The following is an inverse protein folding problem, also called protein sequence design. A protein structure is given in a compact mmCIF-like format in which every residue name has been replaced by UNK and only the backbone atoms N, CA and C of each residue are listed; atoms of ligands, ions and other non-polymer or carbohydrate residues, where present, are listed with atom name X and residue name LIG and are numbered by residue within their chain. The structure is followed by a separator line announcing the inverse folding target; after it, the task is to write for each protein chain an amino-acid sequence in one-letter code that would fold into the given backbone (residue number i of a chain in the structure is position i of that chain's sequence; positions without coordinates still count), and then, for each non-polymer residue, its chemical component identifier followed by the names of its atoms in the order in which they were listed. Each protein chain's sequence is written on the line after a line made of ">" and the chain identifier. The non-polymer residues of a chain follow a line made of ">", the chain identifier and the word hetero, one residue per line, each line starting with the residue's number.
data_IF_756750366834
#
_entry.id   IF_756750366834
#
_cell.length_a   1.000
_cell.length_b   1.000
_cell.length_c   1.000
_cell.angle_alpha   90.00
_cell.angle_beta   90.00
_cell.angle_gamma   90.00
#
_symmetry.space_group_name_H-M   'P 1'
#
loop_
_entity.id
_entity.type
_entity.pdbx_description
1 polymer ?
#
# COMPACT_ATOMS: atom_id res chain seq x y z
N UNK A 1 28.97 -14.31 -26.59
CA UNK A 1 28.64 -13.03 -25.03
C UNK A 1 27.44 -12.76 -25.24
N UNK A 2 26.94 -12.42 -26.56
CA UNK A 2 25.61 -11.49 -26.37
C UNK A 2 24.16 -12.51 -25.80
N UNK A 3 24.24 -13.68 -26.00
CA UNK A 3 23.14 -14.62 -25.96
C UNK A 3 22.58 -15.02 -24.10
N UNK A 4 23.61 -15.00 -23.34
CA UNK A 4 23.70 -14.83 -22.02
C UNK A 4 23.37 -13.73 -21.20
N UNK A 5 23.59 -12.47 -21.60
CA UNK A 5 22.59 -11.20 -21.21
C UNK A 5 21.89 -11.08 -22.02
N UNK A 6 21.03 -11.67 -22.84
CA UNK A 6 19.90 -11.59 -23.53
C UNK A 6 18.91 -12.35 -22.66
N UNK A 7 19.38 -13.37 -22.23
CA UNK A 7 18.36 -14.44 -21.08
C UNK A 7 18.15 -14.07 -20.08
N UNK A 8 19.51 -13.26 -18.96
CA UNK A 8 19.14 -12.58 -17.82
C UNK A 8 18.50 -11.52 -17.91
N UNK A 9 18.20 -10.52 -19.16
CA UNK A 9 17.40 -9.56 -19.57
C UNK A 9 16.27 -9.80 -19.50
N UNK A 10 15.35 -10.65 -20.23
CA UNK A 10 13.99 -11.67 -20.05
C UNK A 10 13.79 -11.84 -18.97
N UNK A 11 14.61 -12.60 -17.90
CA UNK A 11 14.41 -13.34 -16.75
C UNK A 11 14.11 -11.98 -15.97
N UNK A 12 14.90 -11.08 -15.75
CA UNK A 12 14.84 -9.53 -15.03
C UNK A 12 13.08 -8.98 -15.61
N UNK A 13 12.91 -8.98 -16.28
CA UNK A 13 11.33 -8.10 -17.26
C UNK A 13 10.42 -9.19 -16.86
N UNK A 14 10.80 -10.68 -16.69
CA UNK A 14 9.26 -11.14 -16.28
C UNK A 14 9.34 -11.41 -14.35
N UNK A 15 10.34 -11.71 -14.07
CA UNK A 15 10.32 -10.89 -12.50
C UNK A 15 9.89 -9.88 -12.27
N UNK A 16 9.84 -8.68 -12.90
CA UNK A 16 8.84 -7.19 -12.62
C UNK A 16 7.93 -7.30 -13.29
N UNK A 17 7.35 -8.26 -14.08
CA UNK A 17 5.99 -8.07 -14.55
C UNK A 17 5.28 -9.03 -13.81
N UNK A 18 5.71 -10.00 -12.72
CA UNK A 18 4.82 -10.77 -11.94
C UNK A 18 5.16 -9.47 -10.73
N UNK A 19 5.73 -8.83 -10.18
CA UNK A 19 5.75 -8.09 -8.92
C UNK A 19 4.83 -6.84 -9.50
N UNK A 20 4.22 -6.38 -11.05
CA UNK A 20 3.77 -5.08 -10.73
C UNK A 20 2.22 -5.55 -10.33
N UNK A 21 1.74 -6.63 -10.75
CA UNK A 21 0.56 -7.44 -10.06
C UNK A 21 0.17 -6.65 -9.06
N UNK A 22 0.82 -7.31 -7.68
CA UNK A 22 0.76 -7.35 -6.75
C UNK A 22 1.09 -5.60 -6.44
N UNK A 23 2.10 -4.90 -7.02
CA UNK A 23 2.47 -3.36 -6.67
C UNK A 23 1.02 -2.73 -6.91
N UNK A 24 0.38 -3.00 -7.91
CA UNK A 24 -1.11 -2.40 -8.64
C UNK A 24 -2.10 -2.40 -7.72
N UNK A 25 -2.45 -4.03 -6.64
CA UNK A 25 -3.26 -4.10 -5.51
C UNK A 25 -3.06 -3.40 -4.34
N UNK A 26 -1.66 -3.28 -3.74
CA UNK A 26 -1.80 -2.17 -2.69
C UNK A 26 -1.34 -0.23 -3.37
N UNK A 27 -1.47 -0.46 -4.61
CA UNK A 27 -1.83 0.69 -5.01
C UNK A 27 -3.08 1.17 -4.69
N UNK A 28 -3.80 0.25 -5.09
CA UNK A 28 -5.34 0.53 -5.12
C UNK A 28 -5.95 0.65 -4.00
N UNK A 29 -5.07 -0.56 -2.83
CA UNK A 29 -5.45 0.00 -1.58
C UNK A 29 -4.85 1.17 -0.73
N UNK A 30 -3.42 1.20 -0.94
CA UNK A 30 -2.99 2.87 -0.02
C UNK A 30 -4.02 4.25 -0.85
N UNK A 31 -4.95 4.05 -2.09
CA UNK A 31 -5.62 5.20 -2.57
C UNK A 31 -6.86 4.76 -1.94
N UNK A 32 -7.47 3.87 -1.99
CA UNK A 32 -9.10 3.84 -0.97
C UNK A 32 -8.85 4.27 0.25
N UNK A 33 -7.71 3.69 0.83
CA UNK A 33 -7.42 3.93 2.59
C UNK A 33 -7.09 5.78 2.49
N UNK A 34 -6.64 6.63 1.50
CA UNK A 34 -6.36 7.91 1.67
C UNK A 34 -7.55 8.93 1.23
N UNK A 35 -8.93 8.20 0.50
CA UNK A 35 -10.16 8.48 0.30
C UNK A 35 -10.69 8.08 1.37
N UNK A 36 -10.97 7.01 2.15
CA UNK A 36 -11.30 6.78 3.51
C UNK A 36 -10.81 7.94 5.05
N UNK A 37 -9.97 8.26 4.68
CA UNK A 37 -9.17 8.93 5.98
C UNK A 37 -9.18 10.19 5.67
N UNK A 38 -9.70 11.03 4.23
CA UNK A 38 -9.43 12.41 3.96
C UNK A 38 -8.07 12.72 3.86
N UNK A 39 -7.19 11.84 3.41
CA UNK A 39 -5.41 11.96 4.10
C UNK A 39 -4.60 11.88 2.71
N UNK A 40 -5.41 12.39 1.40
CA UNK A 40 -4.11 12.26 0.08
C UNK A 40 -2.99 12.56 0.48
N UNK A 41 -2.88 13.39 1.23
CA UNK A 41 -1.38 13.93 1.11
C UNK A 41 0.23 12.75 1.47
N UNK A 42 -0.74 11.86 2.14
CA UNK A 42 -0.10 10.35 2.53
C UNK A 42 -0.21 9.37 1.77
N UNK A 43 -0.88 9.34 0.66
CA UNK A 43 -1.27 8.12 -0.11
C UNK A 43 -0.06 6.99 -0.11
N UNK A 44 1.13 7.74 -0.45
CA UNK A 44 2.62 6.86 -0.71
C UNK A 44 2.67 6.00 0.60
N UNK A 45 2.42 6.57 1.79
CA UNK A 45 2.68 5.41 3.24
C UNK A 45 1.59 4.72 3.21
N UNK A 46 0.57 5.00 2.93
CA UNK A 46 -0.55 3.96 3.11
C UNK A 46 -0.45 2.87 1.91
N UNK A 47 0.33 2.64 0.90
CA UNK A 47 0.91 1.67 0.21
C UNK A 47 2.07 1.23 0.80
N UNK A 48 2.88 1.99 0.98
CA UNK A 48 3.87 1.23 2.17
C UNK A 48 3.61 0.36 3.28
N UNK A 49 2.37 0.68 3.78
CA UNK A 49 1.93 0.07 4.94
C UNK A 49 1.08 -1.15 4.55
N UNK A 50 0.21 -1.37 3.29
CA UNK A 50 -0.45 -2.22 2.53
C UNK A 50 0.83 -2.94 1.95
N UNK A 51 1.39 -2.44 1.70
CA UNK A 51 3.21 -3.40 1.25
C UNK A 51 3.62 -4.48 2.44
N UNK A 52 3.68 -3.63 3.59
CA UNK A 52 4.32 -4.14 4.95
C UNK A 52 3.61 -5.03 5.59
N UNK A 53 2.38 -4.75 5.80
CA UNK A 53 1.51 -5.34 6.57
C UNK A 53 0.42 -5.85 5.74
N UNK A 54 0.20 -6.03 4.86
CA UNK A 54 -0.84 -6.84 4.05
C UNK A 54 -2.10 -5.63 3.94
N UNK A 55 -2.82 -5.78 2.54
CA UNK A 55 -4.57 -4.93 2.57
C UNK A 55 -5.10 -5.08 3.70
N UNK A 56 -5.55 -6.56 3.92
CA UNK A 56 -6.85 -5.98 4.57
C UNK A 56 -6.66 -6.35 6.39
N UNK A 57 -5.38 -5.58 6.69
CA UNK A 57 -4.74 -5.51 7.61
C UNK A 57 -5.47 -3.93 8.14
N UNK A 58 -4.66 -2.90 6.92
CA UNK A 58 -4.51 -1.66 6.95
C UNK A 58 -5.96 -1.11 5.97
N UNK A 59 -7.41 -1.78 5.73
CA UNK A 59 -8.26 -1.40 5.29
C UNK A 59 -9.12 -1.85 6.59
N UNK A 60 -8.46 -2.78 7.81
CA UNK A 60 -9.23 -2.72 8.52
C UNK A 60 -9.22 -2.10 9.76
N UNK A 61 -7.98 -1.69 9.66
CA UNK A 61 -7.55 -0.23 10.78
C UNK A 61 -8.36 0.82 10.21
N UNK A 62 -8.24 1.24 8.96
CA UNK A 62 -8.90 2.63 8.47
C UNK A 62 -10.64 2.30 8.72
N UNK A 63 -11.04 1.05 8.27
CA UNK A 63 -12.88 1.47 9.12
C UNK A 63 -13.14 1.43 10.30
N UNK A 64 -11.92 1.05 11.32
CA UNK A 64 -11.75 1.29 12.58
C UNK A 64 -12.06 2.51 12.72
N UNK A 65 -10.81 3.46 12.42
CA UNK A 65 -10.59 4.86 11.98
C UNK A 65 -11.95 5.61 11.86
N UNK A 66 -12.90 5.02 10.79
CA UNK A 66 -13.65 5.85 10.16
C UNK A 66 -15.63 5.58 11.12
N UNK A 67 -15.11 4.22 12.16
CA UNK A 67 -16.23 4.08 13.09
C UNK A 67 -16.33 5.09 14.01
N UNK A 68 -15.32 5.58 14.25
CA UNK A 68 -15.16 6.45 15.77
C UNK A 68 -15.49 8.06 14.72
N UNK A 69 -16.66 8.23 15.21
CA UNK A 69 -17.50 9.41 14.58
C UNK A 69 -16.71 11.11 15.69
N UNK A 70 -15.99 10.78 16.50
CA UNK A 70 -15.82 11.59 17.61
C UNK A 70 -13.88 12.33 17.09
N UNK A 71 -13.38 11.54 16.13
CA UNK A 71 -12.18 11.70 15.86
C UNK A 71 -12.03 12.90 14.00
N UNK A 72 -11.24 14.14 14.82
CA UNK A 72 -11.71 15.27 14.09
C UNK A 72 -10.09 14.96 12.71
N UNK A 73 -9.41 14.39 13.05
CA UNK A 73 -8.11 14.17 11.93
C UNK A 73 -8.01 12.54 11.97
N UNK A 74 -9.20 11.95 10.76
CA UNK A 74 -9.19 10.49 10.51
C UNK A 74 -7.32 9.71 10.21
N UNK A 75 -6.91 10.68 9.23
CA UNK A 75 -5.68 10.77 9.07
C UNK A 75 -4.08 10.36 10.00
N UNK A 76 -4.29 11.02 11.03
CA UNK A 76 -3.02 11.38 11.73
C UNK A 76 -3.96 10.70 12.53
N UNK A 77 -4.92 9.95 13.25
CA UNK A 77 -5.22 8.76 14.19
C UNK A 77 -5.10 7.52 13.42
N UNK A 78 -4.96 7.50 12.75
CA UNK A 78 -4.53 6.21 12.03
C UNK A 78 -3.22 5.97 11.71
N UNK A 79 -1.99 7.10 11.28
CA UNK A 79 -1.09 6.80 11.41
C UNK A 79 -0.69 6.14 13.63
N UNK A 80 -1.10 6.75 14.32
CA UNK A 80 -0.93 6.72 15.59
C UNK A 80 -0.92 5.63 16.13
N UNK A 81 -2.30 4.88 15.23
CA UNK A 81 -2.57 3.36 15.33
C UNK A 81 -1.56 2.62 14.96
N UNK A 82 -1.20 2.48 13.57
CA UNK A 82 -0.25 2.18 12.80
C UNK A 82 1.33 2.07 13.46
N UNK A 83 1.66 3.12 14.09
CA UNK A 83 3.38 3.19 14.45
C UNK A 83 3.61 2.02 15.52
N UNK A 84 3.01 1.43 15.57
CA UNK A 84 3.48 -0.04 16.66
C UNK A 84 2.94 -1.41 15.70
N UNK A 85 3.20 -1.44 14.08
CA UNK A 85 2.30 -2.50 13.58
C UNK A 85 3.82 -3.36 12.92
#
# INVERSE_FOLDING_TARGET
>A
MDSIEKNNYLSELNKRSQNKRVTTDYQLTGLEVAMMLRDMKHKALYIKLAKQHGSDKIIAIAKTVLERKDIKNPGAYFMTLTKNL
#
